data_IF_475241719744
#
_entry.id   IF_475241719744
#
_cell.length_a   1.000
_cell.length_b   1.000
_cell.length_c   1.000
_cell.angle_alpha   90.00
_cell.angle_beta   90.00
_cell.angle_gamma   90.00
#
_symmetry.space_group_name_H-M   'P 1'
#
loop_
_entity.id
_entity.type
_entity.pdbx_description
1 polymer ?
#
# COMPACT_ATOMS: atom_id res chain seq x y z
N UNK A 1 49.36 33.08 5.55
CA UNK A 1 48.16 33.13 5.91
C UNK A 1 48.25 31.41 6.16
N UNK A 2 47.82 30.91 7.06
CA UNK A 2 47.73 29.84 7.38
C UNK A 2 47.56 28.67 6.52
N UNK A 3 48.07 27.90 6.10
CA UNK A 3 48.11 26.36 5.45
C UNK A 3 47.07 25.63 6.23
N UNK A 4 45.80 25.51 5.77
CA UNK A 4 44.82 24.46 6.44
C UNK A 4 45.18 23.30 5.79
N UNK A 5 46.04 22.36 6.53
CA UNK A 5 46.01 21.37 6.13
C UNK A 5 44.89 20.47 6.20
N UNK A 6 44.24 19.89 5.01
CA UNK A 6 43.26 19.00 5.07
C UNK A 6 43.54 17.78 5.46
N UNK A 7 42.72 18.00 7.13
CA UNK A 7 42.76 16.52 7.69
C UNK A 7 42.08 15.42 7.04
N UNK A 8 42.92 14.34 6.38
CA UNK A 8 41.86 13.27 5.71
C UNK A 8 41.57 12.45 7.08
N UNK A 9 40.16 11.93 6.64
CA UNK A 9 39.74 10.99 7.72
C UNK A 9 40.61 9.99 7.75
N UNK A 10 40.91 9.18 9.12
CA UNK A 10 41.41 8.44 9.36
C UNK A 10 40.47 7.07 8.81
N UNK A 11 41.79 5.89 8.37
CA UNK A 11 40.84 4.85 7.83
C UNK A 11 40.03 3.96 8.89
N UNK A 12 38.75 3.46 8.46
CA UNK A 12 38.32 2.87 9.18
C UNK A 12 38.54 1.20 10.26
N UNK A 13 38.63 1.47 11.08
CA UNK A 13 39.20 0.19 12.03
C UNK A 13 38.71 -1.02 11.31
N UNK A 14 39.57 -2.12 10.81
CA UNK A 14 40.13 -2.94 10.13
C UNK A 14 38.14 -4.04 10.32
N UNK A 15 38.45 -4.03 11.83
CA UNK A 15 36.88 -5.13 12.42
C UNK A 15 35.35 -4.56 11.80
N UNK A 16 35.60 -3.39 11.08
CA UNK A 16 34.58 -3.32 10.47
C UNK A 16 33.88 -2.97 8.85
N UNK A 17 35.75 -2.88 8.64
CA UNK A 17 35.72 -3.16 6.79
C UNK A 17 34.96 -4.11 5.95
N UNK A 18 34.54 -5.23 6.31
CA UNK A 18 33.58 -6.09 6.04
C UNK A 18 32.31 -5.97 5.42
N UNK A 19 31.67 -4.66 6.65
CA UNK A 19 30.65 -3.87 6.08
C UNK A 19 30.85 -2.72 5.42
N UNK A 20 31.51 -2.06 5.97
CA UNK A 20 31.91 -0.51 5.84
C UNK A 20 32.95 -0.26 4.98
N UNK A 21 32.77 0.73 4.10
CA UNK A 21 33.66 1.35 3.49
C UNK A 21 33.76 3.07 3.48
N UNK A 22 34.68 3.55 3.84
CA UNK A 22 34.69 5.35 3.44
C UNK A 22 35.13 5.35 2.33
N UNK A 23 33.95 6.61 1.96
CA UNK A 23 34.19 7.66 0.66
C UNK A 23 35.39 8.95 1.09
N UNK A 24 36.42 9.06 1.06
CA UNK A 24 37.70 9.77 1.48
C UNK A 24 36.79 11.53 0.90
N UNK A 25 36.67 11.38 -0.47
CA UNK A 25 36.42 12.77 -1.09
C UNK A 25 35.40 13.03 -0.16
N UNK A 26 33.87 12.44 0.09
CA UNK A 26 33.04 13.28 0.58
C UNK A 26 32.82 12.93 1.93
N UNK A 27 34.02 12.16 2.85
CA UNK A 27 33.56 12.13 3.64
C UNK A 27 32.75 11.05 4.55
N UNK A 28 32.14 10.30 3.40
CA UNK A 28 30.90 9.29 4.06
C UNK A 28 31.04 8.05 4.50
N UNK A 29 30.86 7.59 5.43
CA UNK A 29 30.67 6.17 5.60
C UNK A 29 29.31 5.25 5.06
N UNK A 30 30.21 4.28 3.73
CA UNK A 30 28.92 3.21 3.59
C UNK A 30 28.91 1.95 3.35
N UNK A 31 27.47 1.45 4.03
CA UNK A 31 27.43 0.25 4.17
C UNK A 31 27.70 -0.32 3.29
N UNK A 32 28.33 -1.34 2.41
CA UNK A 32 28.15 -2.15 1.46
C UNK A 32 27.68 -3.38 1.26
N UNK A 33 27.17 -4.21 2.34
CA UNK A 33 26.35 -5.33 2.45
C UNK A 33 25.92 -5.81 1.83
N UNK A 34 25.26 -6.89 0.92
CA UNK A 34 23.88 -7.18 0.28
C UNK A 34 22.64 -6.73 1.11
N UNK A 35 22.09 -6.29 0.62
CA UNK A 35 20.48 -5.64 1.29
C UNK A 35 20.91 -4.34 1.86
N UNK A 36 21.98 -3.60 1.95
CA UNK A 36 22.19 -2.40 2.55
C UNK A 36 22.24 -1.22 1.45
N UNK A 37 23.52 -1.54 1.08
CA UNK A 37 24.27 -0.99 -0.31
C UNK A 37 23.71 0.49 0.29
N UNK A 38 24.22 1.63 1.26
CA UNK A 38 23.59 2.72 1.08
C UNK A 38 24.52 3.83 2.31
N UNK A 39 24.24 5.00 2.19
CA UNK A 39 25.19 5.76 3.23
C UNK A 39 24.75 5.46 5.04
N UNK A 40 25.42 5.76 6.09
CA UNK A 40 25.26 5.89 7.25
C UNK A 40 25.49 7.37 7.80
N UNK A 41 25.05 7.81 8.52
CA UNK A 41 25.14 8.39 9.54
C UNK A 41 25.71 8.24 10.56
N UNK A 42 27.11 9.27 11.22
CA UNK A 42 27.86 8.93 11.92
C UNK A 42 27.38 8.63 13.36
N UNK A 43 25.83 8.80 13.74
CA UNK A 43 25.27 8.55 14.72
C UNK A 43 24.31 7.40 14.83
N UNK A 44 24.35 6.79 13.35
CA UNK A 44 23.36 6.19 13.19
C UNK A 44 23.98 4.50 13.04
N UNK A 45 25.09 4.93 12.54
CA UNK A 45 26.34 3.19 11.74
C UNK A 45 26.31 2.24 13.05
N UNK A 46 26.25 3.13 14.35
CA UNK A 46 26.67 1.80 15.41
C UNK A 46 25.36 1.11 15.52
N UNK A 47 23.95 2.01 15.49
CA UNK A 47 22.69 0.95 15.55
C UNK A 47 22.27 0.41 14.13
N UNK A 48 22.80 0.93 13.44
CA UNK A 48 22.41 -0.22 12.02
C UNK A 48 23.39 -1.26 11.88
N UNK A 49 25.01 -1.65 12.27
CA UNK A 49 25.80 -2.68 12.27
C UNK A 49 24.75 -3.88 13.53
N UNK A 50 24.40 -3.21 14.44
CA UNK A 50 23.28 -4.07 15.51
C UNK A 50 22.71 -4.63 14.80
N UNK A 51 21.40 -3.64 14.02
CA UNK A 51 20.03 -4.24 13.86
C UNK A 51 19.87 -4.72 12.56
N UNK A 52 21.08 -5.19 11.35
CA UNK A 52 21.08 -4.92 9.84
C UNK A 52 22.08 -6.17 9.78
N UNK A 53 23.04 -6.06 10.83
CA UNK A 53 24.31 -7.13 10.55
C UNK A 53 24.59 -7.98 12.13
N UNK A 54 24.11 -7.34 12.86
CA UNK A 54 24.17 -8.17 14.09
C UNK A 54 25.89 -8.24 14.74
N UNK A 55 26.26 -7.23 14.54
CA UNK A 55 27.83 -7.40 14.25
C UNK A 55 28.05 -7.29 16.01
N UNK A 56 28.90 -7.98 16.84
CA UNK A 56 28.96 -7.96 18.03
C UNK A 56 29.63 -6.55 18.91
N UNK A 57 29.63 -6.62 20.06
CA UNK A 57 29.78 -5.61 20.83
C UNK A 57 30.86 -4.70 20.88
N UNK A 58 31.82 -5.89 20.99
CA UNK A 58 32.90 -5.35 21.11
C UNK A 58 33.78 -4.78 19.71
N UNK A 59 33.23 -5.03 18.17
CA UNK A 59 33.61 -4.73 16.85
C UNK A 59 32.61 -3.23 16.83
N UNK A 60 31.72 -2.91 17.45
CA UNK A 60 31.38 -1.81 17.44
C UNK A 60 31.52 -0.76 18.23
N UNK A 61 32.21 -1.46 19.27
CA UNK A 61 32.74 -0.37 20.45
C UNK A 61 33.84 0.39 19.93
N UNK A 62 34.57 -0.70 19.47
CA UNK A 62 35.79 -0.12 18.35
C UNK A 62 35.71 0.68 17.52
N UNK A 63 34.65 0.65 16.65
CA UNK A 63 33.98 1.87 15.68
C UNK A 63 33.07 2.85 16.63
N UNK A 64 32.84 2.84 17.38
CA UNK A 64 32.61 4.03 18.43
C UNK A 64 33.44 4.66 19.05
N UNK A 65 34.33 4.47 19.45
CA UNK A 65 35.75 4.78 19.50
C UNK A 65 35.89 5.76 18.99
N UNK A 66 36.70 5.26 17.74
CA UNK A 66 36.73 5.67 15.77
C UNK A 66 36.09 7.08 15.84
N UNK A 67 34.29 6.97 15.91
CA UNK A 67 33.52 8.01 16.18
C UNK A 67 33.81 9.15 17.26
N UNK A 68 34.51 9.09 18.34
CA UNK A 68 34.53 10.02 19.03
C UNK A 68 35.41 11.08 18.66
N UNK A 69 36.31 10.67 17.65
CA UNK A 69 37.63 11.56 16.62
C UNK A 69 36.91 12.06 15.93
N UNK A 70 35.44 11.59 15.31
CA UNK A 70 34.89 12.00 14.36
C UNK A 70 33.98 13.42 13.80
N UNK A 71 34.90 14.40 13.30
CA UNK A 71 34.50 15.91 12.84
C UNK A 71 33.49 16.05 11.87
N UNK A 72 33.37 15.22 10.92
CA UNK A 72 32.89 15.49 9.73
C UNK A 72 31.16 14.92 10.44
N UNK A 73 30.08 15.73 10.39
CA UNK A 73 29.01 15.68 10.59
C UNK A 73 28.07 16.25 9.63
N UNK A 74 27.11 15.11 9.57
CA UNK A 74 26.20 15.12 8.19
C UNK A 74 24.81 14.20 8.28
N UNK A 75 24.18 14.79 7.39
CA UNK A 75 22.57 13.80 7.34
C UNK A 75 22.00 14.12 5.82
N UNK A 76 21.10 13.27 5.26
CA UNK A 76 20.53 13.28 4.32
C UNK A 76 20.25 14.67 3.55
N UNK A 77 20.14 15.68 4.21
CA UNK A 77 20.05 17.30 3.80
C UNK A 77 21.15 18.00 3.39
N UNK A 78 21.94 17.79 4.21
CA UNK A 78 23.11 18.36 4.34
C UNK A 78 24.59 17.57 3.50
N UNK A 79 24.56 16.52 3.38
CA UNK A 79 25.36 15.92 2.67
C UNK A 79 25.53 16.50 1.36
N UNK A 80 26.82 16.99 1.03
CA UNK A 80 27.14 17.38 -0.80
C UNK A 80 26.50 16.17 -1.37
N UNK A 81 26.07 16.23 -3.04
CA UNK A 81 25.88 15.47 -3.58
C UNK A 81 27.40 15.51 -4.78
N UNK A 82 28.06 14.58 -5.17
CA UNK A 82 28.77 14.31 -6.68
C UNK A 82 28.10 15.33 -7.50
N UNK A 83 28.88 16.23 -8.41
CA UNK A 83 28.38 16.64 -9.58
C UNK A 83 27.86 15.37 -10.33
N UNK A 84 27.02 15.59 -11.36
CA UNK A 84 26.40 14.78 -12.48
C UNK A 84 27.08 14.71 -13.39
N UNK A 85 27.27 13.52 -14.11
CA UNK A 85 28.24 12.78 -15.23
C UNK A 85 29.48 12.28 -14.30
N UNK A 86 29.54 12.34 -13.14
CA UNK A 86 30.68 11.42 -12.10
C UNK A 86 30.60 10.04 -12.72
N UNK A 87 31.81 9.10 -12.27
CA UNK A 87 32.25 7.89 -12.31
C UNK A 87 30.90 7.18 -11.38
N UNK A 88 30.12 6.10 -11.52
CA UNK A 88 29.75 5.45 -10.50
C UNK A 88 30.84 5.14 -8.69
N UNK A 89 29.86 5.77 -8.10
CA UNK A 89 31.19 5.30 -6.36
C UNK A 89 30.84 3.89 -6.38
N UNK A 90 31.95 3.42 -6.00
CA UNK A 90 31.67 1.90 -5.10
C UNK A 90 31.12 2.30 -3.80
N UNK A 91 30.17 0.71 -3.66
CA UNK A 91 29.47 0.39 -2.66
C UNK A 91 28.15 1.03 -2.44
N UNK A 92 28.17 2.28 -3.52
CA UNK A 92 26.44 2.30 -3.61
C UNK A 92 25.72 1.72 -4.90
N UNK A 93 24.19 1.33 -4.79
CA UNK A 93 23.99 0.60 -6.32
C UNK A 93 23.87 1.96 -7.09
N UNK A 94 23.79 1.55 -8.31
CA UNK A 94 23.48 2.39 -9.50
C UNK A 94 22.38 2.19 -10.13
N UNK A 95 20.95 3.02 -10.13
CA UNK A 95 19.87 2.87 -9.78
C UNK A 95 18.96 3.90 -11.60
N UNK A 96 18.49 3.21 -11.58
CA UNK A 96 17.45 3.65 -13.13
C UNK A 96 16.61 4.46 -12.88
N UNK A 97 16.64 5.99 -13.84
CA UNK A 97 15.98 6.77 -13.12
C UNK A 97 15.82 7.88 -14.18
N UNK A 98 14.92 9.03 -13.46
CA UNK A 98 14.31 10.01 -14.78
C UNK A 98 14.95 11.27 -14.27
N UNK A 99 15.29 12.44 -14.82
CA UNK A 99 15.65 13.49 -14.58
C UNK A 99 14.84 14.22 -15.74
N UNK A 100 14.00 15.27 -15.37
CA UNK A 100 13.77 16.52 -15.98
C UNK A 100 14.10 17.03 -16.82
N UNK A 101 13.50 17.34 -18.11
CA UNK A 101 14.09 17.59 -19.17
C UNK A 101 14.20 19.56 -18.94
N UNK A 102 12.93 20.07 -17.88
CA UNK A 102 12.79 21.85 -18.07
C UNK A 102 13.81 21.89 -16.53
N UNK A 103 13.88 21.17 -15.68
CA UNK A 103 14.79 21.66 -14.65
C UNK A 103 15.67 20.09 -13.71
N UNK A 104 16.71 20.79 -13.01
CA UNK A 104 17.04 19.42 -12.26
C UNK A 104 16.75 18.84 -11.42
N UNK A 105 15.69 18.28 -11.13
CA UNK A 105 14.58 17.52 -10.63
C UNK A 105 15.06 16.14 -11.14
N UNK A 106 15.26 15.08 -9.97
CA UNK A 106 15.81 13.66 -10.83
C UNK A 106 14.46 12.79 -9.65
N UNK A 107 14.38 11.63 -9.85
CA UNK A 107 13.62 10.91 -9.67
C UNK A 107 13.27 9.18 -10.06
N UNK A 108 13.56 8.11 -9.27
CA UNK A 108 13.34 6.46 -9.63
C UNK A 108 12.05 6.80 -10.14
N UNK A 109 11.13 7.35 -9.74
CA UNK A 109 9.59 7.25 -9.79
C UNK A 109 8.60 7.85 -11.06
N UNK A 110 8.50 7.01 -12.33
CA UNK A 110 7.96 7.56 -13.48
C UNK A 110 6.89 8.43 -13.24
N UNK A 111 5.82 7.84 -12.18
CA UNK A 111 4.33 8.71 -11.63
C UNK A 111 4.94 10.05 -10.81
N UNK A 112 5.81 9.76 -10.74
CA UNK A 112 6.57 11.25 -9.92
C UNK A 112 6.99 12.05 -10.45
N UNK A 113 7.68 11.46 -11.49
CA UNK A 113 8.35 13.04 -12.39
C UNK A 113 7.34 13.69 -13.03
N UNK A 114 6.33 12.52 -13.98
CA UNK A 114 5.03 13.25 -14.92
C UNK A 114 4.02 14.00 -14.05
N UNK A 115 4.18 14.25 -12.84
CA UNK A 115 3.46 15.06 -11.81
C UNK A 115 4.05 15.87 -11.73
N UNK A 116 5.47 16.15 -11.05
CA UNK A 116 6.59 17.36 -11.13
C UNK A 116 6.40 18.00 -12.60
N UNK A 117 6.84 17.04 -13.82
CA UNK A 117 6.33 18.20 -14.93
C UNK A 117 5.10 19.37 -15.07
N UNK A 118 4.28 18.19 -14.52
CA UNK A 118 2.58 18.71 -15.00
C UNK A 118 2.27 19.89 -13.57
N UNK A 119 3.21 19.70 -12.79
CA UNK A 119 2.52 20.82 -11.39
C UNK A 119 3.65 21.97 -11.37
N UNK A 120 4.73 21.58 -11.57
CA UNK A 120 6.07 22.68 -11.54
C UNK A 120 6.28 23.10 -12.97
N UNK A 121 6.16 22.70 -14.01
CA UNK A 121 6.27 23.55 -15.44
C UNK A 121 4.86 23.25 -16.26
N UNK A 122 3.84 22.91 -15.77
CA UNK A 122 2.51 23.04 -16.48
C UNK A 122 2.47 22.20 -17.66
N UNK A 123 3.53 21.09 -17.83
CA UNK A 123 3.03 20.34 -18.83
C UNK A 123 2.38 19.41 -19.12
N UNK A 124 1.27 19.71 -18.64
CA UNK A 124 -0.11 19.05 -19.17
C UNK A 124 -0.38 18.38 -20.33
N UNK A 125 -0.90 16.78 -20.62
CA UNK A 125 -0.86 16.36 -21.60
C UNK A 125 0.45 15.80 -22.66
N UNK A 126 1.73 16.36 -22.52
CA UNK A 126 2.60 16.01 -23.01
C UNK A 126 3.44 14.19 -22.94
N UNK A 127 3.78 13.33 -23.87
CA UNK A 127 4.06 12.13 -23.90
C UNK A 127 5.62 11.97 -23.30
N UNK A 128 5.86 11.44 -22.56
CA UNK A 128 6.93 11.26 -21.61
C UNK A 128 8.10 11.37 -21.96
N UNK A 129 8.68 10.94 -23.36
CA UNK A 129 10.01 11.13 -24.05
C UNK A 129 10.10 13.34 -24.04
N UNK A 130 9.17 14.00 -23.85
CA UNK A 130 9.24 15.36 -24.17
C UNK A 130 9.29 15.82 -22.97
N UNK A 131 9.03 15.67 -21.63
CA UNK A 131 9.05 15.63 -20.05
C UNK A 131 10.57 14.84 -19.33
N UNK A 132 11.01 14.11 -19.60
CA UNK A 132 12.17 13.95 -18.84
C UNK A 132 12.71 12.76 -19.94
N UNK A 133 14.16 12.74 -19.21
CA UNK A 133 15.08 11.14 -19.75
C UNK A 133 15.28 10.63 -19.25
N UNK A 134 15.47 9.19 -19.39
CA UNK A 134 16.16 8.03 -18.43
C UNK A 134 17.83 8.60 -18.32
N UNK A 135 18.08 7.96 -17.24
CA UNK A 135 19.45 8.31 -16.99
C UNK A 135 19.56 7.35 -15.90
N UNK A 136 21.18 7.18 -15.51
CA UNK A 136 21.14 6.88 -14.50
C UNK A 136 22.15 7.28 -13.45
N UNK A 137 21.79 6.71 -12.37
CA UNK A 137 22.05 7.83 -10.81
C UNK A 137 22.10 7.26 -9.47
N UNK A 138 23.05 7.58 -9.01
CA UNK A 138 23.35 7.10 -7.56
C UNK A 138 22.60 8.16 -6.58
N UNK A 139 22.55 7.63 -5.61
CA UNK A 139 21.86 8.33 -4.15
C UNK A 139 22.41 7.69 -3.11
N UNK A 140 23.12 8.55 -2.42
CA UNK A 140 23.93 8.45 -0.70
C UNK A 140 22.74 7.74 0.23
N UNK A 141 21.47 8.33 0.13
CA UNK A 141 20.19 7.72 1.25
C UNK A 141 18.92 6.99 0.53
N UNK A 142 18.28 5.75 0.79
CA UNK A 142 17.49 5.46 0.33
C UNK A 142 15.99 6.51 0.81
N UNK A 143 14.87 5.68 -0.28
CA UNK A 143 13.51 6.48 -0.10
C UNK A 143 13.40 7.57 0.28
N UNK A 144 12.40 8.40 0.97
CA UNK A 144 12.35 9.35 1.48
C UNK A 144 13.13 10.41 1.26
N UNK A 145 14.52 9.86 1.94
CA UNK A 145 15.49 11.01 1.94
C UNK A 145 16.85 11.06 0.49
N UNK A 146 16.26 10.34 0.02
CA UNK A 146 17.07 10.26 -1.60
C UNK A 146 17.59 11.41 -2.16
N UNK A 147 18.24 11.62 -2.18
CA UNK A 147 18.96 12.73 -3.37
C UNK A 147 19.69 12.07 -4.28
N UNK A 148 19.41 12.33 -5.83
CA UNK A 148 20.29 11.74 -6.58
C UNK A 148 21.24 12.66 -7.53
N UNK A 149 22.12 12.19 -7.81
CA UNK A 149 23.06 12.50 -9.05
C UNK A 149 23.56 11.87 -9.91
N UNK A 150 23.48 12.36 -11.30
CA UNK A 150 23.61 11.45 -12.82
C UNK A 150 25.42 10.79 -12.52
N UNK A 151 25.15 9.54 -13.34
CA UNK A 151 26.52 9.21 -13.12
C UNK A 151 27.00 8.81 -15.00
N UNK A 152 28.06 8.69 -14.89
CA UNK A 152 28.37 8.35 -16.34
C UNK A 152 28.10 7.20 -17.09
N UNK A 153 27.49 6.94 -17.96
CA UNK A 153 27.29 5.69 -18.72
C UNK A 153 27.79 5.00 -19.33
N UNK A 154 28.86 4.00 -18.89
CA UNK A 154 29.54 3.37 -19.97
C UNK A 154 29.30 3.23 -21.15
N UNK A 155 28.04 2.56 -21.30
CA UNK A 155 27.56 2.40 -22.48
C UNK A 155 26.88 3.43 -23.58
N UNK A 156 27.11 4.84 -23.47
CA UNK A 156 26.67 5.99 -24.41
C UNK A 156 28.32 6.26 -25.09
N UNK A 157 29.61 5.99 -24.64
CA UNK A 157 30.56 6.76 -25.08
C UNK A 157 30.69 6.60 -26.54
N UNK A 158 30.32 4.62 -27.06
CA UNK A 158 30.46 3.76 -28.04
C UNK A 158 29.71 4.56 -29.71
N UNK A 159 28.67 5.56 -28.95
CA UNK A 159 27.91 6.18 -30.03
C UNK A 159 27.75 7.50 -30.70
N UNK A 160 28.45 8.40 -30.36
CA UNK A 160 28.34 10.16 -30.53
C UNK A 160 28.74 9.76 -31.73
N UNK A 161 29.71 9.01 -32.82
CA UNK A 161 30.59 9.59 -34.02
C UNK A 161 29.37 8.71 -35.49
N UNK A 162 28.11 9.56 -34.71
CA UNK A 162 26.87 9.38 -36.11
C UNK A 162 26.33 10.38 -36.07
N UNK A 163 26.49 11.09 -37.09
CA UNK A 163 25.79 12.22 -37.48
C UNK A 163 24.37 11.81 -38.44
N UNK A 164 23.45 11.96 -37.85
CA UNK A 164 22.13 11.59 -38.62
C UNK A 164 20.98 12.27 -38.46
N UNK A 165 20.08 12.78 -38.73
CA UNK A 165 18.60 13.02 -39.19
C UNK A 165 17.65 12.56 -37.77
N UNK A 166 17.26 14.28 -37.36
CA UNK A 166 16.65 14.30 -36.36
C UNK A 166 15.09 13.61 -35.91
N UNK A 167 14.64 12.62 -37.34
CA UNK A 167 13.44 11.72 -37.05
C UNK A 167 13.70 10.27 -36.37
N UNK A 168 14.94 9.70 -36.50
CA UNK A 168 15.49 8.63 -36.05
C UNK A 168 15.92 8.22 -34.16
N UNK A 169 16.17 9.47 -34.19
CA UNK A 169 16.54 10.44 -33.15
C UNK A 169 15.22 9.81 -31.52
N UNK A 170 14.11 10.46 -31.89
CA UNK A 170 12.67 10.33 -31.09
C UNK A 170 12.32 9.01 -31.07
N UNK A 171 13.06 8.17 -31.91
CA UNK A 171 12.19 6.92 -32.02
C UNK A 171 13.22 5.88 -30.82
N UNK A 172 14.40 6.24 -31.06
CA UNK A 172 15.45 5.74 -30.25
C UNK A 172 15.46 6.09 -28.89
N UNK A 173 14.91 7.30 -28.55
CA UNK A 173 14.60 7.76 -27.33
C UNK A 173 13.63 7.13 -26.69
N UNK A 174 12.53 7.15 -27.66
CA UNK A 174 11.57 6.66 -27.32
C UNK A 174 11.65 4.72 -26.43
N UNK A 175 12.41 4.22 -27.15
CA UNK A 175 12.59 2.70 -27.54
C UNK A 175 13.35 2.67 -26.04
N UNK A 176 14.13 3.59 -25.80
CA UNK A 176 15.48 3.46 -24.99
C UNK A 176 14.53 3.79 -23.41
N UNK A 177 13.90 4.81 -23.50
CA UNK A 177 12.44 4.83 -22.50
C UNK A 177 11.87 4.03 -21.47
N UNK A 178 11.22 3.02 -22.89
CA UNK A 178 10.37 1.84 -22.87
C UNK A 178 11.04 0.71 -22.25
N UNK A 179 12.18 0.54 -22.81
CA UNK A 179 13.67 -0.83 -22.24
C UNK A 179 13.75 -0.22 -20.95
N UNK A 180 14.11 1.02 -20.38
CA UNK A 180 14.77 1.01 -19.15
C UNK A 180 13.26 1.45 -17.74
N UNK A 181 11.72 1.39 -18.84
CA UNK A 181 10.99 1.30 -17.70
C UNK A 181 10.90 -0.24 -17.51
N UNK A 182 10.76 -1.27 -18.41
CA UNK A 182 10.33 -2.37 -18.23
C UNK A 182 12.21 -2.91 -17.42
N UNK A 183 13.16 -2.79 -17.86
CA UNK A 183 14.42 -3.09 -16.46
C UNK A 183 14.15 -2.12 -15.30
N UNK A 184 13.62 -1.32 -14.95
CA UNK A 184 13.05 -0.93 -13.64
C UNK A 184 11.99 -2.09 -13.25
N UNK A 185 10.75 -2.28 -13.77
CA UNK A 185 10.17 -3.06 -13.65
C UNK A 185 10.81 -4.38 -13.32
N UNK A 186 11.88 -4.68 -13.87
CA UNK A 186 12.22 -6.43 -13.83
C UNK A 186 13.65 -6.27 -12.42
N UNK A 187 14.22 -5.27 -12.65
CA UNK A 187 14.95 -5.05 -11.09
C UNK A 187 14.62 -4.95 -9.89
N UNK A 188 13.37 -3.75 -9.71
CA UNK A 188 12.47 -3.81 -8.56
C UNK A 188 11.47 -5.05 -8.38
N UNK A 189 11.68 -6.32 -9.63
CA UNK A 189 10.78 -7.59 -8.73
C UNK A 189 12.49 -8.34 -8.41
N UNK A 190 13.37 -7.86 -8.98
CA UNK A 190 14.63 -9.07 -8.63
C UNK A 190 15.16 -8.59 -6.88
N UNK A 191 15.11 -7.22 -6.83
CA UNK A 191 15.22 -6.89 -5.55
C UNK A 191 14.35 -7.39 -4.20
N UNK A 192 13.30 -7.54 -4.78
CA UNK A 192 11.93 -7.67 -3.70
C UNK A 192 12.19 -9.60 -3.68
N UNK A 193 12.61 -10.09 -4.64
CA UNK A 193 13.06 -11.38 -4.69
C UNK A 193 14.56 -11.35 -3.39
N UNK A 194 15.05 -10.73 -3.76
CA UNK A 194 16.27 -10.40 -2.83
C UNK A 194 16.24 -10.50 -1.34
N UNK A 195 15.06 -9.69 -1.13
CA UNK A 195 14.37 -8.98 -0.02
C UNK A 195 13.50 -10.40 0.43
N UNK A 196 13.13 -10.94 -0.29
CA UNK A 196 12.30 -12.00 0.20
C UNK A 196 13.50 -13.66 0.66
N UNK A 197 14.65 -13.72 -0.13
CA UNK A 197 15.57 -14.14 0.24
C UNK A 197 16.14 -14.58 1.07
N UNK A 198 16.78 -13.09 1.65
CA UNK A 198 17.66 -12.89 2.70
C UNK A 198 17.13 -12.75 3.86
N UNK A 199 15.72 -12.57 4.58
CA UNK A 199 14.67 -12.61 5.58
C UNK A 199 13.50 -12.00 5.25
N UNK A 200 12.60 -13.16 5.47
CA UNK A 200 10.90 -13.06 5.35
C UNK A 200 10.80 -11.64 6.16
N UNK A 201 9.85 -10.94 5.06
CA UNK A 201 9.61 -9.44 5.47
C UNK A 201 9.52 -9.41 7.25
N UNK A 202 9.88 -8.63 8.00
CA UNK A 202 9.46 -8.78 9.68
C UNK A 202 7.77 -8.04 9.83
N UNK A 203 7.20 -7.48 8.67
CA UNK A 203 5.98 -7.08 8.82
C UNK A 203 4.73 -8.64 8.34
N UNK A 204 5.59 -9.56 7.06
CA UNK A 204 4.93 -10.34 6.51
C UNK A 204 5.12 -11.83 7.76
N UNK A 205 6.45 -11.58 8.07
CA UNK A 205 6.52 -12.86 9.62
C UNK A 205 4.86 -12.22 10.52
N UNK A 206 5.14 -10.84 10.74
CA UNK A 206 3.64 -10.55 11.80
C UNK A 206 2.52 -10.49 11.75
N UNK A 207 2.45 -10.96 10.36
CA UNK A 207 0.85 -11.27 9.81
C UNK A 207 0.72 -12.70 9.37
N UNK A 208 1.21 -13.74 9.44
CA UNK A 208 1.67 -15.11 9.44
C UNK A 208 0.73 -15.55 8.23
N UNK A 209 0.77 -15.14 7.36
CA UNK A 209 -0.31 -15.23 6.08
C UNK A 209 0.31 -16.45 5.88
N UNK A 210 1.18 -16.80 5.74
CA UNK A 210 1.96 -18.27 4.94
C UNK A 210 1.33 -19.06 5.83
N UNK A 211 1.06 -18.71 7.38
CA UNK A 211 0.52 -20.17 8.25
C UNK A 211 -1.22 -20.50 7.62
N UNK A 212 -1.73 -18.79 7.71
CA UNK A 212 -3.04 -19.01 7.68
C UNK A 212 -3.28 -19.69 6.44
N UNK A 213 -2.78 -19.31 4.89
CA UNK A 213 -2.98 -20.14 3.40
C UNK A 213 -2.74 -21.07 3.65
N UNK A 214 -1.85 -21.61 4.33
CA UNK A 214 -1.08 -23.16 3.77
C UNK A 214 -2.18 -24.32 3.87
N UNK A 215 -3.14 -24.24 4.89
CA UNK A 215 -4.17 -25.08 4.60
C UNK A 215 -5.38 -24.99 3.32
N UNK A 216 -4.92 -23.92 2.78
CA UNK A 216 -5.62 -23.33 1.07
C UNK A 216 -5.55 -24.93 0.70
N UNK A 217 -6.72 -25.87 -0.16
CA UNK A 217 -6.54 -27.37 -1.05
C UNK A 217 -6.19 -26.36 -2.43
N UNK A 218 -5.20 -25.13 -2.54
CA UNK A 218 -4.92 -24.67 -3.63
C UNK A 218 -3.64 -23.94 -3.39
N UNK A 219 -2.96 -23.59 -4.65
CA UNK A 219 -2.07 -22.75 -4.98
C UNK A 219 -2.61 -21.05 -4.49
N UNK A 220 -1.11 -20.00 -4.15
CA UNK A 220 -1.41 -19.00 -4.49
C UNK A 220 -2.48 -18.17 -5.30
N UNK A 221 -2.36 -18.50 -6.77
CA UNK A 221 -3.01 -17.99 -7.97
C UNK A 221 -4.53 -18.19 -7.48
N UNK A 222 -4.49 -19.63 -7.42
CA UNK A 222 -6.39 -20.68 -7.36
C UNK A 222 -6.66 -19.85 -5.96
N UNK A 223 -6.04 -19.50 -5.28
CA UNK A 223 -6.77 -19.01 -3.87
C UNK A 223 -7.04 -17.49 -4.05
N UNK A 224 -6.07 -16.56 -5.00
CA UNK A 224 -6.85 -15.34 -4.99
C UNK A 224 -7.13 -14.92 -5.97
N UNK A 225 -7.69 -15.87 -7.37
CA UNK A 225 -8.61 -16.29 -8.18
C UNK A 225 -10.22 -15.96 -7.40
N UNK A 226 -10.62 -16.58 -6.03
CA UNK A 226 -11.59 -16.53 -5.57
C UNK A 226 -12.03 -14.80 -5.18
N UNK A 227 -11.37 -14.14 -4.41
CA UNK A 227 -11.25 -12.64 -4.65
C UNK A 227 -11.17 -11.87 -6.09
N UNK A 228 -11.67 -12.11 -7.04
CA UNK A 228 -12.12 -11.74 -7.84
C UNK A 228 -12.93 -10.78 -8.38
N UNK A 229 -13.28 -10.18 -9.26
CA UNK A 229 -14.72 -9.42 -9.26
C UNK A 229 -15.23 -10.37 -9.76
N UNK A 230 -16.79 -10.43 -9.69
CA UNK A 230 -18.30 -11.20 -10.10
C UNK A 230 -18.01 -10.93 -12.13
N UNK A 231 -17.73 -12.00 -12.40
CA UNK A 231 -17.66 -11.80 -14.31
C UNK A 231 -19.28 -12.23 -14.53
N UNK A 232 -19.75 -11.68 -15.99
CA UNK A 232 -20.92 -12.30 -17.24
C UNK A 232 -21.35 -13.51 -16.82
N UNK A 233 -20.35 -14.53 -16.44
CA UNK A 233 -20.57 -16.24 -16.33
C UNK A 233 -21.17 -16.66 -15.18
N UNK A 234 -20.90 -15.43 -13.90
CA UNK A 234 -21.74 -15.76 -12.62
C UNK A 234 -22.87 -14.68 -12.46
N UNK A 235 -24.11 -14.83 -13.11
CA UNK A 235 -25.30 -14.12 -12.66
C UNK A 235 -25.62 -14.00 -11.37
N UNK A 236 -25.39 -15.04 -10.64
CA UNK A 236 -25.77 -14.82 -9.63
C UNK A 236 -24.99 -13.50 -8.48
N UNK A 237 -23.97 -13.67 -8.67
CA UNK A 237 -22.86 -12.69 -8.24
C UNK A 237 -22.93 -10.91 -9.02
N UNK A 238 -23.60 -10.99 -10.48
CA UNK A 238 -23.72 -9.86 -10.95
C UNK A 238 -25.46 -9.83 -10.35
N UNK A 239 -26.17 -9.93 -10.18
CA UNK A 239 -27.37 -9.62 -9.60
C UNK A 239 -26.75 -8.84 -7.79
N UNK A 240 -26.24 -9.80 -6.99
CA UNK A 240 -25.80 -9.64 -5.76
C UNK A 240 -24.80 -8.01 -5.88
N UNK A 241 -23.85 -8.08 -6.86
CA UNK A 241 -23.54 -6.78 -7.20
C UNK A 241 -24.31 -5.65 -7.06
N UNK A 242 -25.43 -5.88 -7.61
CA UNK A 242 -26.30 -4.90 -8.35
C UNK A 242 -26.82 -4.49 -6.66
N UNK A 243 -27.40 -5.57 -6.39
CA UNK A 243 -28.01 -4.99 -4.95
C UNK A 243 -26.91 -4.37 -3.35
N UNK A 244 -25.52 -4.57 -3.62
CA UNK A 244 -24.72 -3.85 -3.20
C UNK A 244 -24.45 -2.46 -3.94
N UNK A 245 -24.41 -2.08 -4.95
CA UNK A 245 -24.25 -0.84 -5.64
C UNK A 245 -25.77 -0.01 -5.02
N UNK A 246 -26.94 -1.04 -5.03
CA UNK A 246 -28.24 0.11 -4.44
C UNK A 246 -28.00 0.20 -2.47
N UNK A 247 -27.19 -0.40 -1.99
CA UNK A 247 -26.84 -0.47 -0.17
C UNK A 247 -26.00 0.53 -0.08
N UNK A 248 -25.01 0.78 -1.11
CA UNK A 248 -23.70 1.59 -0.96
C UNK A 248 -24.53 2.79 -0.98
N UNK A 249 -25.21 3.13 -2.51
CA UNK A 249 -25.87 4.31 -2.43
C UNK A 249 -26.75 4.55 -1.22
N UNK A 250 -27.52 3.94 -0.60
CA UNK A 250 -28.30 4.07 0.49
C UNK A 250 -27.31 5.06 1.75
N UNK A 251 -25.83 4.12 1.89
CA UNK A 251 -24.72 4.80 2.77
C UNK A 251 -24.29 6.36 2.47
N UNK A 252 -24.22 6.25 1.38
CA UNK A 252 -23.90 7.91 0.72
C UNK A 252 -24.94 8.73 1.19
N UNK A 253 -26.14 8.19 0.77
CA UNK A 253 -27.31 8.87 1.08
C UNK A 253 -26.83 9.23 2.93
N UNK A 254 -27.07 8.73 3.33
CA UNK A 254 -26.99 8.59 5.01
C UNK A 254 -25.88 9.76 5.29
N UNK A 255 -24.19 9.51 4.71
CA UNK A 255 -23.29 10.71 5.01
C UNK A 255 -23.32 12.02 4.39
N UNK A 256 -24.15 11.95 3.36
CA UNK A 256 -24.72 13.14 2.68
C UNK A 256 -25.26 14.01 3.75
N UNK A 257 -26.75 13.58 4.30
CA UNK A 257 -27.73 14.03 5.14
C UNK A 257 -26.76 13.87 6.96
N UNK A 258 -25.94 13.85 6.84
CA UNK A 258 -25.50 13.91 8.39
C UNK A 258 -23.84 15.09 8.14
N UNK A 259 -23.87 15.31 7.18
CA UNK A 259 -22.54 16.68 7.12
C UNK A 259 -23.26 17.65 7.74
N UNK A 260 -23.91 18.31 8.06
CA UNK A 260 -24.33 19.08 9.45
C UNK A 260 -23.04 18.71 10.75
N UNK A 261 -23.15 17.01 10.99
CA UNK A 261 -22.26 17.16 12.37
C UNK A 261 -20.82 17.00 12.02
N UNK A 262 -20.61 17.80 11.42
CA UNK A 262 -18.68 17.45 11.02
C UNK A 262 -17.74 17.10 12.08
N UNK A 263 -17.88 17.87 13.71
CA UNK A 263 -17.19 17.53 14.73
C UNK A 263 -17.13 15.94 14.84
N UNK A 264 -18.28 15.35 14.77
CA UNK A 264 -18.52 13.80 15.16
C UNK A 264 -17.68 13.62 13.98
N UNK A 265 -17.98 13.56 13.12
CA UNK A 265 -17.10 13.26 11.88
C UNK A 265 -15.40 12.89 11.67
N UNK A 266 -15.18 14.04 12.52
CA UNK A 266 -13.77 13.73 12.83
C UNK A 266 -13.69 12.84 14.03
N UNK A 267 -13.96 12.47 14.81
CA UNK A 267 -14.14 11.50 15.92
C UNK A 267 -13.81 9.70 14.74
N UNK A 268 -15.16 10.02 14.19
CA UNK A 268 -15.70 8.86 13.32
C UNK A 268 -14.44 8.26 12.83
N UNK A 269 -13.69 8.84 12.07
CA UNK A 269 -12.09 8.47 11.66
C UNK A 269 -10.91 8.39 12.58
N UNK A 270 -10.91 8.99 13.38
CA UNK A 270 -10.04 9.24 14.32
C UNK A 270 -9.45 7.11 15.01
N UNK A 271 -8.39 6.30 14.71
CA UNK A 271 -8.02 5.77 15.73
C UNK A 271 -8.03 5.99 16.75
N UNK A 272 -8.02 6.80 17.34
CA UNK A 272 -7.38 7.20 18.75
C UNK A 272 -9.15 7.76 19.35
N UNK A 273 -9.18 7.04 20.13
CA UNK A 273 -10.35 7.51 21.11
C UNK A 273 -9.99 8.82 22.09
N UNK A 274 -9.16 9.34 22.24
CA UNK A 274 -9.46 10.57 22.94
C UNK A 274 -8.67 11.79 22.15
N UNK A 275 -8.74 11.46 20.84
CA UNK A 275 -7.55 12.36 19.62
C UNK A 275 -8.51 12.46 18.70
N UNK A 276 -9.42 13.57 17.99
CA UNK A 276 -9.92 13.99 16.83
C UNK A 276 -9.17 13.70 15.71
N UNK A 277 -9.38 13.79 14.16
CA UNK A 277 -9.00 13.99 13.29
C UNK A 277 -8.87 15.28 13.02
N UNK A 278 -8.17 16.19 12.16
CA UNK A 278 -8.75 17.69 11.89
C UNK A 278 -9.59 17.36 10.03
N UNK A 279 -9.43 16.57 9.22
CA UNK A 279 -10.36 16.37 8.69
C UNK A 279 -11.88 15.65 8.69
N UNK A 280 -12.89 15.43 8.99
CA UNK A 280 -13.90 14.69 8.68
C UNK A 280 -14.02 13.71 7.95
N UNK A 281 -14.74 12.55 8.54
CA UNK A 281 -15.07 11.70 7.46
C UNK A 281 -16.55 12.47 6.47
N UNK A 282 -15.73 12.58 4.98
CA UNK A 282 -16.50 12.81 3.89
C UNK A 282 -16.49 11.97 2.74
N UNK A 283 -17.32 12.50 1.91
CA UNK A 283 -17.78 11.80 0.48
C UNK A 283 -16.47 11.32 -0.01
N UNK A 284 -16.32 10.44 -1.00
CA UNK A 284 -14.95 10.49 -1.73
C UNK A 284 -15.17 10.83 -3.46
N UNK A 285 -14.30 11.58 -4.05
CA UNK A 285 -14.45 11.71 -5.47
C UNK A 285 -15.10 10.41 -6.37
N UNK A 286 -15.50 10.72 -7.18
CA UNK A 286 -16.38 9.45 -7.94
C UNK A 286 -15.53 8.32 -8.20
N UNK A 287 -13.96 9.04 -8.64
CA UNK A 287 -13.17 7.26 -9.31
C UNK A 287 -12.54 7.15 -8.19
N UNK A 288 -12.64 7.75 -6.56
CA UNK A 288 -12.10 6.58 -5.52
C UNK A 288 -12.96 6.13 -5.33
N UNK A 289 -14.49 6.31 -5.42
CA UNK A 289 -15.25 5.83 -4.82
C UNK A 289 -15.45 4.19 -5.46
N UNK A 290 -15.80 4.42 -7.14
CA UNK A 290 -15.54 3.30 -7.26
C UNK A 290 -14.47 2.17 -7.49
N UNK A 291 -12.96 2.79 -6.94
CA UNK A 291 -11.86 1.39 -6.45
C UNK A 291 -12.36 1.37 -5.38
N UNK A 292 -13.17 1.92 -3.81
CA UNK A 292 -13.43 1.56 -2.79
C UNK A 292 -14.55 0.60 -2.48
N UNK A 293 -15.51 0.86 -3.88
CA UNK A 293 -16.91 0.05 -3.88
C UNK A 293 -16.19 -1.23 -4.54
N UNK A 294 -15.21 -1.33 -5.64
CA UNK A 294 -14.76 -2.50 -6.42
C UNK A 294 -14.00 -3.57 -5.33
N UNK A 295 -13.49 -2.84 -4.43
CA UNK A 295 -11.98 -3.65 -3.13
C UNK A 295 -13.32 -4.40 -2.24
N UNK A 296 -14.80 -3.63 -1.81
CA UNK A 296 -15.72 -4.42 -1.16
C UNK A 296 -16.50 -5.38 -1.70
N UNK A 297 -17.13 -5.30 -3.16
CA UNK A 297 -17.47 -6.10 -4.17
C UNK A 297 -16.48 -7.36 -4.22
N UNK A 298 -15.49 -7.46 -4.29
CA UNK A 298 -14.56 -8.54 -4.38
C UNK A 298 -14.69 -9.54 -2.99
N UNK A 299 -14.52 -9.10 -1.59
CA UNK A 299 -15.43 -9.35 -0.38
C UNK A 299 -16.65 -10.19 -0.89
N UNK A 300 -17.47 -9.35 -0.92
CA UNK A 300 -18.46 -10.02 -1.34
C UNK A 300 -18.70 -11.07 -2.09
N UNK A 301 -17.78 -11.48 -3.50
CA UNK A 301 -17.73 -12.28 -4.26
C UNK A 301 -17.26 -13.24 -3.65
N UNK A 302 -15.67 -12.81 -2.85
CA UNK A 302 -15.54 -14.30 -2.00
C UNK A 302 -15.88 -14.74 -1.31
N UNK A 303 -16.69 -14.23 -0.52
CA UNK A 303 -17.35 -14.81 0.23
C UNK A 303 -18.40 -15.89 -0.17
N UNK A 304 -19.34 -15.58 -0.92
CA UNK A 304 -20.04 -16.15 -1.72
C UNK A 304 -19.72 -17.50 -2.40
N UNK A 305 -18.64 -17.35 -2.90
CA UNK A 305 -17.96 -18.34 -3.83
C UNK A 305 -16.83 -19.51 -2.70
N UNK A 306 -16.60 -18.87 -1.45
CA UNK A 306 -15.53 -19.88 -0.80
C UNK A 306 -17.16 -20.28 0.57
N UNK A 307 -17.65 -19.90 0.42
CA UNK A 307 -19.19 -20.42 1.49
C UNK A 307 -18.93 -22.11 0.96
N UNK A 308 -19.05 -22.33 1.89
CA UNK A 308 -19.50 -24.15 1.72
C UNK A 308 -21.19 -24.09 1.63
N UNK A 309 -21.86 -25.57 1.08
CA UNK A 309 -23.30 -25.57 0.82
C UNK A 309 -23.61 -26.09 2.50
N UNK A 310 -22.92 -26.64 2.56
CA UNK A 310 -23.59 -26.88 4.45
C UNK A 310 -22.31 -26.72 5.76
N UNK A 311 -22.99 -25.95 7.25
CA UNK A 311 -22.12 -25.01 7.31
C UNK A 311 -21.18 -26.42 8.38
N UNK A 312 -21.50 -27.96 8.26
CA UNK A 312 -20.13 -29.03 7.80
C UNK A 312 -19.05 -28.85 7.43
N UNK A 313 -19.56 -28.31 6.29
CA UNK A 313 -18.02 -28.65 5.22
C UNK A 313 -17.33 -27.81 5.90
N UNK A 314 -16.02 -28.02 4.91
CA UNK A 314 -14.71 -26.76 5.25
C UNK A 314 -14.86 -25.94 4.12
N UNK A 315 -14.45 -25.00 4.29
CA UNK A 315 -14.39 -24.58 2.86
C UNK A 315 -12.88 -24.25 2.49
N UNK A 316 -13.10 -24.34 0.83
CA UNK A 316 -11.53 -24.80 -0.14
C UNK A 316 -10.59 -23.64 -0.05
N UNK A 317 -10.74 -23.11 0.79
CA UNK A 317 -9.52 -21.36 1.16
C UNK A 317 -8.84 -21.74 2.40
N UNK A 318 -10.26 -22.59 3.19
CA UNK A 318 -9.88 -22.46 5.09
C UNK A 318 -10.63 -21.53 5.76
N UNK A 319 -11.68 -20.46 4.81
CA UNK A 319 -12.78 -19.64 5.56
C UNK A 319 -13.71 -20.12 6.36
N UNK A 320 -13.76 -19.21 7.58
CA UNK A 320 -14.75 -20.36 8.92
C UNK A 320 -15.97 -18.71 8.69
N UNK A 321 -17.32 -19.34 8.79
CA UNK A 321 -17.83 -18.50 9.02
C UNK A 321 -18.98 -19.11 10.38
N UNK A 322 -19.65 -17.75 11.10
CA UNK A 322 -20.74 -17.65 12.48
C UNK A 322 -21.64 -18.44 11.80
N UNK A 323 -22.18 -19.03 12.66
CA UNK A 323 -24.17 -19.54 12.44
C UNK A 323 -24.85 -18.31 11.83
N UNK A 324 -24.57 -17.09 12.15
CA UNK A 324 -25.61 -15.78 11.73
C UNK A 324 -24.79 -15.42 10.58
N UNK A 325 -23.97 -15.75 10.02
CA UNK A 325 -23.00 -15.56 8.70
C UNK A 325 -23.99 -16.61 8.09
N UNK A 326 -24.13 -17.80 8.14
CA UNK A 326 -24.05 -19.09 7.46
C UNK A 326 -25.53 -18.62 7.21
N UNK A 327 -26.44 -17.99 8.06
CA UNK A 327 -28.21 -18.17 8.12
C UNK A 327 -28.19 -16.77 6.87
N UNK A 328 -27.42 -15.92 7.15
CA UNK A 328 -27.47 -14.49 6.43
C UNK A 328 -27.00 -15.40 4.66
N UNK A 329 -25.92 -15.77 4.66
CA UNK A 329 -25.31 -16.78 3.17
C UNK A 329 -26.89 -17.53 3.08
N UNK A 330 -27.34 -18.62 3.25
CA UNK A 330 -28.73 -19.32 3.18
C UNK A 330 -29.96 -18.22 2.43
N UNK A 331 -29.68 -17.34 3.27
CA UNK A 331 -31.31 -16.22 2.92
C UNK A 331 -30.86 -15.85 1.42
N UNK A 332 -29.51 -15.22 1.41
CA UNK A 332 -29.42 -14.76 -0.07
C UNK A 332 -29.18 -15.69 -1.23
N UNK A 333 -28.67 -17.09 -1.01
CA UNK A 333 -29.01 -17.96 -2.07
C UNK A 333 -30.26 -18.38 -2.47
N UNK A 334 -31.17 -18.85 -1.65
CA UNK A 334 -32.38 -18.75 -1.84
C UNK A 334 -33.00 -17.72 -2.71
N UNK A 335 -32.55 -16.28 -2.14
CA UNK A 335 -33.66 -15.36 -2.98
C UNK A 335 -32.75 -15.27 -4.66
N UNK A 336 -31.33 -15.36 -4.26
CA UNK A 336 -30.51 -15.74 -5.68
C UNK A 336 -30.79 -16.94 -6.94
N UNK A 337 -31.63 -17.85 -5.91
CA UNK A 337 -32.07 -19.22 -6.79
C UNK A 337 -33.56 -18.92 -7.51
N UNK A 338 -34.08 -17.48 -7.33
CA UNK A 338 -35.57 -17.55 -7.82
C UNK A 338 -35.72 -16.85 -9.33
N UNK A 339 -36.30 -17.30 -10.27
CA UNK A 339 -36.10 -16.94 -11.66
C UNK A 339 -36.22 -15.75 -11.33
N UNK A 340 -35.43 -14.94 -12.43
CA UNK A 340 -35.35 -13.21 -12.77
C UNK A 340 -36.68 -12.51 -13.66
N UNK A 341 -37.37 -13.54 -13.95
CA UNK A 341 -39.06 -13.27 -14.38
C UNK A 341 -40.09 -12.89 -13.67
N UNK A 342 -39.95 -12.99 -12.14
CA UNK A 342 -40.88 -12.78 -11.24
C UNK A 342 -40.34 -11.47 -10.80
N UNK A 343 -39.22 -10.93 -10.81
CA UNK A 343 -38.25 -10.28 -9.95
C UNK A 343 -38.25 -8.06 -10.73
N UNK A 344 -39.55 -8.02 -11.11
CA UNK A 344 -39.44 -6.57 -11.68
C UNK A 344 -40.34 -6.11 -10.73
N UNK A 345 -39.58 -5.43 -9.49
CA UNK A 345 -39.94 -4.41 -8.85
C UNK A 345 -39.28 -4.40 -7.36
N UNK A 346 -39.06 -5.15 -6.61
CA UNK A 346 -38.04 -5.84 -5.30
C UNK A 346 -37.47 -6.66 -5.23
N UNK A 347 -36.06 -6.20 -5.51
CA UNK A 347 -34.81 -7.05 -5.08
C UNK A 347 -34.65 -6.70 -3.22
N UNK A 348 -35.64 -6.19 -3.19
CA UNK A 348 -35.63 -5.41 -1.28
C UNK A 348 -35.28 -6.52 -0.48
N UNK A 349 -36.05 -7.66 -0.72
CA UNK A 349 -35.59 -8.95 0.43
C UNK A 349 -33.77 -9.23 0.31
N UNK A 350 -33.46 -9.13 -1.01
CA UNK A 350 -32.14 -9.36 -1.23
C UNK A 350 -30.88 -8.29 -0.92
N UNK A 351 -31.38 -6.96 -0.85
CA UNK A 351 -30.50 -6.22 -0.05
C UNK A 351 -30.53 -6.38 1.26
N UNK A 352 -31.50 -6.14 1.66
CA UNK A 352 -31.70 -6.89 3.29
C UNK A 352 -30.96 -8.38 3.67
N UNK A 353 -31.04 -8.94 3.10
CA UNK A 353 -30.65 -10.19 3.30
C UNK A 353 -28.53 -9.86 3.21
N UNK A 354 -28.32 -9.17 2.00
CA UNK A 354 -27.14 -8.81 2.15
C UNK A 354 -26.59 -7.55 3.27
N UNK A 355 -27.79 -6.85 3.30
CA UNK A 355 -27.36 -5.91 5.00
C UNK A 355 -26.87 -6.52 6.19
N UNK A 356 -27.76 -7.58 6.33
CA UNK A 356 -27.77 -8.06 7.35
C UNK A 356 -26.41 -9.39 7.62
N UNK A 357 -26.25 -9.76 6.23
CA UNK A 357 -24.53 -10.59 6.01
C UNK A 357 -23.55 -9.29 6.45
N UNK A 358 -23.76 -8.50 5.90
CA UNK A 358 -22.42 -6.80 6.10
C UNK A 358 -22.47 -6.83 7.39
N UNK A 359 -23.17 -6.74 8.43
CA UNK A 359 -23.73 -6.52 9.77
C UNK A 359 -22.87 -7.55 10.51
N UNK A 360 -23.11 -8.98 10.20
CA UNK A 360 -22.83 -10.10 10.57
C UNK A 360 -21.25 -10.14 10.78
N UNK A 361 -20.79 -10.09 9.65
CA UNK A 361 -19.18 -9.80 9.28
C UNK A 361 -18.51 -8.62 10.03
N UNK A 362 -19.00 -7.06 9.90
CA UNK A 362 -18.33 -6.18 10.80
C UNK A 362 -18.41 -5.97 11.96
N UNK A 363 -19.54 -6.62 12.41
CA UNK A 363 -20.11 -6.27 14.04
C UNK A 363 -19.44 -7.49 14.55
N UNK A 364 -18.25 -8.98 14.08
CA UNK A 364 -17.98 -9.57 14.86
C UNK A 364 -16.96 -9.39 15.96
N UNK A 365 -17.23 -10.06 17.28
CA UNK A 365 -16.45 -9.78 18.41
C UNK A 365 -14.89 -10.77 18.18
N UNK A 366 -14.62 -9.79 17.75
CA UNK A 366 -12.61 -10.20 17.72
C UNK A 366 -12.43 -10.69 18.96
N UNK A 367 -12.28 -10.25 20.38
CA UNK A 367 -11.52 -10.52 21.09
C UNK A 367 -11.59 -12.13 21.57
N UNK A 368 -13.03 -12.78 21.28
CA UNK A 368 -12.80 -14.05 21.73
C UNK A 368 -12.16 -14.92 19.87
N UNK A 369 -11.92 -14.72 19.15
CA UNK A 369 -11.25 -15.23 18.19
C UNK A 369 -9.99 -15.18 17.56
N UNK A 370 -9.14 -16.35 16.68
CA UNK A 370 -8.31 -15.94 15.91
C UNK A 370 -8.53 -15.06 15.13
N UNK A 371 -7.17 -14.38 14.77
CA UNK A 371 -7.42 -13.27 14.17
C UNK A 371 -8.10 -13.45 12.42
N UNK A 372 -7.86 -14.60 12.08
CA UNK A 372 -8.53 -15.13 10.63
C UNK A 372 -9.59 -15.90 10.72
N UNK A 373 -10.14 -16.34 11.76
CA UNK A 373 -11.43 -17.20 11.88
C UNK A 373 -12.20 -15.94 11.27
N UNK A 374 -12.12 -14.69 11.64
CA UNK A 374 -12.86 -13.72 10.51
C UNK A 374 -13.07 -13.98 9.08
N UNK A 375 -14.29 -14.01 8.45
CA UNK A 375 -14.42 -14.50 6.64
C UNK A 375 -13.41 -12.99 6.38
N UNK A 376 -14.03 -11.84 6.70
CA UNK A 376 -13.05 -10.34 6.47
C UNK A 376 -11.71 -10.65 6.84
N UNK A 377 -11.24 -10.88 7.57
CA UNK A 377 -9.50 -11.06 8.12
C UNK A 377 -8.81 -12.00 7.22
N UNK A 378 -9.65 -13.39 6.85
CA UNK A 378 -9.28 -14.14 6.01
C UNK A 378 -9.31 -13.82 4.31
N UNK A 379 -9.99 -13.53 4.27
CA UNK A 379 -10.04 -12.70 2.63
C UNK A 379 -9.24 -11.37 2.94
N UNK A 380 -8.96 -10.56 3.95
CA UNK A 380 -7.80 -9.81 4.03
C UNK A 380 -6.17 -10.43 3.62
N UNK A 381 -6.24 -11.53 3.84
CA UNK A 381 -5.18 -12.14 3.81
C UNK A 381 -4.80 -12.71 2.31
N UNK A 382 -6.05 -13.50 1.92
CA UNK A 382 -6.43 -13.37 0.28
C UNK A 382 -5.70 -12.49 -0.63
N UNK A 383 -6.11 -11.16 -0.01
CA UNK A 383 -6.31 -10.14 -1.27
C UNK A 383 -4.41 -9.44 -0.80
N UNK A 384 -3.69 -10.56 0.24
CA UNK A 384 -2.23 -10.16 0.25
C UNK A 384 -1.93 -10.75 -0.42
N UNK A 385 -1.91 -12.13 -1.51
CA UNK A 385 -1.60 -12.62 -2.71
C UNK A 385 -1.62 -11.54 -3.42
N UNK A 386 -0.43 -11.47 -4.11
CA UNK A 386 0.22 -11.17 -5.34
C UNK A 386 0.24 -11.90 -6.87
N UNK A 387 -1.01 -12.31 -7.42
CA UNK A 387 -1.19 -13.53 -8.76
C UNK A 387 -0.29 -13.25 -9.72
N UNK A 388 0.38 -12.11 -9.99
CA UNK A 388 1.20 -12.25 -11.52
C UNK A 388 2.84 -12.61 -10.20
N UNK A 389 3.29 -12.57 -9.82
CA UNK A 389 4.51 -12.38 -8.80
C UNK A 389 4.43 -14.19 -8.26
N UNK A 390 3.36 -14.63 -7.82
CA UNK A 390 3.07 -15.77 -6.75
C UNK A 390 3.58 -15.27 -5.68
N UNK A 391 3.67 -14.13 -4.92
CA UNK A 391 4.36 -13.95 -3.84
C UNK A 391 3.18 -13.49 -2.86
N UNK A 392 3.15 -12.70 -1.49
CA UNK A 392 2.73 -12.00 -1.11
C UNK A 392 2.95 -10.65 -1.32
N UNK A 393 2.25 -9.76 -1.15
CA UNK A 393 2.46 -7.99 -0.84
C UNK A 393 3.17 -7.74 -0.05
N UNK A 394 3.88 -6.87 -0.25
CA UNK A 394 4.99 -6.14 0.74
C UNK A 394 3.41 -5.41 1.31
N UNK A 395 4.11 -4.60 2.65
CA UNK A 395 3.46 -3.74 3.27
C UNK A 395 3.02 -2.25 2.88
N UNK A 396 3.88 -1.65 1.79
CA UNK A 396 3.64 -0.77 0.68
C UNK A 396 2.77 -0.83 -0.14
N UNK A 397 2.67 -1.38 -0.84
CA UNK A 397 1.34 -2.16 -1.81
C UNK A 397 0.69 -2.75 -1.45
N UNK A 398 0.02 -2.93 -0.03
CA UNK A 398 -0.79 -4.05 0.68
C UNK A 398 -1.89 -2.76 1.42
N UNK A 399 -0.94 -1.79 2.01
CA UNK A 399 -2.02 -0.70 2.25
C UNK A 399 -2.75 -0.01 2.26
N UNK A 400 -2.67 0.48 0.75
CA UNK A 400 -4.01 1.12 0.00
C UNK A 400 -5.26 -0.04 0.06
N UNK A 401 -4.81 -1.20 -0.30
CA UNK A 401 -6.19 -2.07 0.03
C UNK A 401 -7.18 -1.80 1.92
N UNK A 402 -6.34 -1.88 2.56
CA UNK A 402 -6.55 -1.85 3.50
C UNK A 402 -7.36 -0.33 3.84
N UNK A 403 -6.51 0.30 3.59
CA UNK A 403 -6.99 1.86 3.53
C UNK A 403 -8.49 1.68 2.64
N UNK A 404 -8.81 1.10 2.02
CA UNK A 404 -10.02 1.39 0.97
C UNK A 404 -11.13 0.20 2.04
N UNK A 405 -10.53 -1.02 2.63
CA UNK A 405 -11.61 -1.34 3.17
C UNK A 405 -12.26 -0.80 4.47
N UNK A 406 -11.26 -0.35 5.13
CA UNK A 406 -11.34 0.37 6.41
C UNK A 406 -12.56 1.19 6.10
N UNK A 407 -12.22 2.28 5.23
CA UNK A 407 -13.26 3.71 4.96
C UNK A 407 -14.49 2.64 4.49
N UNK A 408 -14.50 2.00 3.86
CA UNK A 408 -15.92 1.08 3.27
C UNK A 408 -16.56 0.45 4.64
N UNK A 409 -15.77 0.16 5.79
CA UNK A 409 -16.14 -0.23 6.83
C UNK A 409 -16.80 0.74 7.89
N UNK A 410 -16.00 2.06 7.44
CA UNK A 410 -16.53 3.39 8.28
C UNK A 410 -17.95 4.05 7.85
N UNK A 411 -18.13 3.99 6.40
CA UNK A 411 -18.94 4.13 5.68
C UNK A 411 -20.54 2.88 6.04
N UNK A 412 -20.58 2.14 6.01
CA UNK A 412 -21.47 0.90 6.39
C UNK A 412 -21.62 0.84 7.73
N UNK A 413 -20.15 1.17 8.88
CA UNK A 413 -20.91 1.55 10.39
C UNK A 413 -21.62 2.84 10.55
N UNK A 414 -21.44 3.73 9.52
CA UNK A 414 -22.69 4.86 9.76
C UNK A 414 -24.00 4.94 9.12
N UNK A 415 -24.20 3.92 8.57
CA UNK A 415 -25.51 3.54 7.63
C UNK A 415 -25.99 2.44 9.18
N UNK A 416 -25.16 1.77 9.49
CA UNK A 416 -25.28 0.82 10.90
C UNK A 416 -26.14 1.95 11.89
N UNK A 417 -25.10 2.95 12.27
CA UNK A 417 -25.52 3.74 13.24
C UNK A 417 -26.96 4.46 13.33
N UNK A 418 -26.75 5.39 12.00
CA UNK A 418 -27.51 6.49 12.02
C UNK A 418 -28.05 6.51 10.58
N UNK A 419 -28.82 5.19 10.04
CA UNK A 419 -29.33 5.25 8.25
C UNK A 419 -30.26 6.25 8.36
N UNK A 420 -30.03 7.23 6.85
CA UNK A 420 -31.31 8.07 6.80
C UNK A 420 -33.04 7.47 6.74
N UNK A 421 -32.72 6.53 6.48
CA UNK A 421 -33.86 5.49 5.56
C UNK A 421 -34.76 4.22 7.02
N UNK A 422 -33.37 3.95 7.36
CA UNK A 422 -33.72 2.88 8.47
C UNK A 422 -33.97 1.51 7.37
N UNK A 423 -33.41 0.45 8.19
CA UNK A 423 -33.33 -1.04 8.27
C UNK A 423 -34.85 -1.72 8.83
N UNK A 424 -36.08 -1.98 8.34
CA UNK A 424 -36.83 -1.78 9.41
C UNK A 424 -36.78 -3.67 9.51
N UNK A 425 -37.16 -4.16 8.75
CA UNK A 425 -36.61 -5.72 8.91
C UNK A 425 -35.60 -6.44 9.55
N UNK A 426 -34.40 -5.46 9.99
CA UNK A 426 -33.08 -5.83 10.47
C UNK A 426 -32.98 -4.79 11.52
N UNK A 427 -34.64 -3.99 11.59
CA UNK A 427 -34.18 -3.59 13.41
C UNK A 427 -33.56 -2.01 13.73
N UNK A 428 -33.23 -1.53 12.57
CA UNK A 428 -32.35 -0.26 12.42
C UNK A 428 -33.48 0.58 12.61
N UNK A 429 -33.44 1.76 13.19
CA UNK A 429 -34.20 3.09 12.89
C UNK A 429 -33.46 3.61 11.66
N UNK A 430 -34.80 4.85 11.48
CA UNK A 430 -34.22 6.04 10.53
C UNK A 430 -33.69 7.11 11.46
N UNK A 431 -32.78 7.55 11.28
CA UNK A 431 -32.04 8.91 11.57
C UNK A 431 -32.88 9.72 12.01
N UNK A 432 -34.39 10.09 11.14
CA UNK A 432 -35.32 10.47 11.91
C UNK A 432 -36.13 10.14 13.57
N UNK A 433 -36.05 8.58 13.26
CA UNK A 433 -36.67 8.03 14.67
C UNK A 433 -35.60 8.30 15.67
N UNK A 434 -34.66 7.78 15.03
CA UNK A 434 -33.10 8.21 16.41
C UNK A 434 -32.77 9.35 16.77
N UNK A 435 -33.68 10.30 16.01
CA UNK A 435 -33.38 11.88 16.77
C UNK A 435 -34.37 12.56 17.29
N UNK A 436 -35.65 11.58 17.56
CA UNK A 436 -36.42 12.26 18.29
C UNK A 436 -36.45 12.77 19.50
N UNK A 437 -35.07 12.46 20.28
CA UNK A 437 -34.80 12.42 21.28
C UNK A 437 -33.41 13.48 20.76
N UNK A 438 -33.19 15.20 21.58
CA UNK A 438 -32.33 15.84 21.44
C UNK A 438 -30.90 14.91 21.86
N UNK A 439 -29.67 15.06 20.34
CA UNK A 439 -28.58 14.40 21.40
C UNK A 439 -28.19 12.84 20.98
N UNK A 440 -29.57 12.35 20.50
CA UNK A 440 -29.39 10.93 20.55
C UNK A 440 -28.96 10.08 19.42
N UNK A 441 -28.67 11.10 18.29
CA UNK A 441 -27.93 10.78 16.93
C UNK A 441 -26.32 10.57 17.26
N UNK A 442 -25.96 11.68 17.87
CA UNK A 442 -24.40 12.30 18.22
C UNK A 442 -24.17 10.73 19.33
N UNK A 443 -24.86 10.48 20.45
CA UNK A 443 -24.39 9.66 21.49
C UNK A 443 -24.56 8.28 20.88
N UNK A 444 -25.20 8.21 19.91
CA UNK A 444 -25.66 6.47 19.17
C UNK A 444 -23.64 6.63 18.05
N UNK A 445 -23.27 7.54 17.46
CA UNK A 445 -22.55 7.52 16.61
C UNK A 445 -21.49 7.69 17.43
N UNK A 446 -21.33 7.91 18.86
CA UNK A 446 -20.02 7.95 19.87
C UNK A 446 -19.81 6.41 20.67
N UNK A 447 -21.07 5.85 20.60
CA UNK A 447 -21.17 4.79 21.10
C UNK A 447 -20.69 3.48 19.81
N UNK A 448 -21.07 3.57 18.63
CA UNK A 448 -20.68 2.79 17.32
C UNK A 448 -19.64 2.93 17.20
N UNK A 449 -19.11 4.00 17.56
CA UNK A 449 -16.87 4.22 17.52
C UNK A 449 -16.64 3.60 18.04
N UNK A 450 -16.46 4.06 19.38
CA UNK A 450 -16.19 2.67 20.44
C UNK A 450 -15.91 1.75 20.56
N UNK A 451 -17.43 0.80 19.91
CA UNK A 451 -17.84 -0.13 20.10
C UNK A 451 -17.35 -1.38 18.73
N UNK A 452 -16.67 -0.70 17.49
CA UNK A 452 -16.45 -0.93 15.98
C UNK A 452 -15.46 -0.57 15.54
N UNK A 453 -15.16 0.53 15.81
CA UNK A 453 -13.89 1.69 15.23
C UNK A 453 -12.71 2.17 16.29
#
# INVERSE_FOLDING_TARGET
MSDQSIQLPLPLPEAVQPWLTLNLEFHVIICHSTGCKGALTPRAVCTHLRDKHQVQFEIRQQLAEYLKQWQWQYDYQTIPLPLDASLPLPGLPVLNGFQCKSCSYKTTNRSIIRKHCNIQHNQQRLKDYNLFTAVQMQTWFKEKRARYWVVEDATRQSREDSNGSGSGRDTTIKAEIADWIMKQEESQAELDREILTTERDPWLRGVHWDEVLAGSQHDLVRTAAFATTATATEPDLVRLIQSWERILQRCLTTLAAIGKYKDILKWWVSPKIAEPKQVPFELLEKASLRQYSQTFQRLLCYILRVAPDRPEDQSETGAVFSDQQWLALRKIREVLQQPVAVVVAEDQPLDVALMGLIISLLAQDMCQLTAYESPVMHYLAVRGINPRVQRFHTAPEYTPILAQMLWMIRLLMLEVAVSEQGWPKLGLKSRRQTGAVAGAVAERIDYFRKSFL
#
